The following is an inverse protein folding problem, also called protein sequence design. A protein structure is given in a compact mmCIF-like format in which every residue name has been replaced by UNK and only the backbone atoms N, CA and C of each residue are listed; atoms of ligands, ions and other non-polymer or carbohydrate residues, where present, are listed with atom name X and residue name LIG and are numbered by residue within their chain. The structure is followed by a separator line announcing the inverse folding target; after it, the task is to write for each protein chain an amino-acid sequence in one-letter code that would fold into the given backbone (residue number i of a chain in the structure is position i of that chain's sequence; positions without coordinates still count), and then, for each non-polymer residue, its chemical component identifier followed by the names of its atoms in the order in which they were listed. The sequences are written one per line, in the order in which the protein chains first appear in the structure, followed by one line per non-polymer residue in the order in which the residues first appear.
data_IF_221068698154
#
_entry.id   IF_221068698154
#
_cell.length_a   1.000
_cell.length_b   1.000
_cell.length_c   1.000
_cell.angle_alpha   90.00
_cell.angle_beta   90.00
_cell.angle_gamma   90.00
#
_symmetry.space_group_name_H-M   'P 1'
#
loop_
_entity.id
_entity.type
_entity.pdbx_description
1 polymer ?
#
# COMPACT_ATOMS: atom_id res chain seq x y z
N UNK A 1 10.68 -56.84 1.09
CA UNK A 1 9.92 -56.23 0.96
C UNK A 1 10.25 -55.17 2.40
N UNK A 2 11.31 -53.74 2.17
CA UNK A 2 11.68 -53.77 3.41
C UNK A 2 10.48 -52.38 3.51
N UNK A 3 9.88 -51.30 4.39
CA UNK A 3 9.22 -50.82 4.51
C UNK A 3 10.31 -49.60 4.81
N UNK A 4 9.82 -48.29 3.97
CA UNK A 4 10.01 -47.40 4.20
C UNK A 4 10.18 -46.46 5.91
N UNK A 5 11.08 -46.41 6.41
CA UNK A 5 10.94 -45.93 7.48
C UNK A 5 10.45 -44.58 7.61
N UNK A 6 9.34 -44.57 8.63
CA UNK A 6 8.97 -42.82 8.54
C UNK A 6 9.88 -42.09 8.89
N UNK A 7 10.61 -40.73 7.72
CA UNK A 7 11.99 -40.26 8.18
C UNK A 7 10.94 -38.76 9.36
N UNK A 8 11.52 -38.81 10.48
CA UNK A 8 10.90 -38.20 11.90
C UNK A 8 11.57 -36.69 11.02
N UNK A 9 10.37 -35.96 10.79
CA UNK A 9 10.74 -34.53 10.66
C UNK A 9 11.04 -33.61 11.73
N UNK A 10 12.43 -32.93 11.90
CA UNK A 10 12.28 -32.34 13.49
C UNK A 10 10.53 -30.86 13.20
N UNK A 11 9.88 -31.49 13.60
CA UNK A 11 8.61 -30.35 13.11
C UNK A 11 7.26 -31.21 12.97
N UNK A 12 7.49 -32.51 13.50
CA UNK A 12 6.43 -33.15 13.82
C UNK A 12 5.93 -33.49 15.54
N UNK A 13 6.81 -32.68 16.21
CA UNK A 13 6.02 -32.47 17.50
C UNK A 13 5.37 -31.45 17.65
N UNK A 14 4.03 -31.28 18.58
CA UNK A 14 2.97 -30.58 18.56
C UNK A 14 3.35 -29.30 19.28
N UNK A 15 4.62 -29.51 20.39
CA UNK A 15 5.32 -28.36 20.83
C UNK A 15 6.41 -27.36 20.39
N UNK A 16 7.10 -28.29 19.38
CA UNK A 16 7.92 -27.57 18.26
C UNK A 16 7.12 -26.67 17.74
N UNK A 17 6.39 -27.15 16.82
CA UNK A 17 4.91 -26.67 16.45
C UNK A 17 4.83 -25.12 16.85
N UNK A 18 4.28 -25.45 17.98
CA UNK A 18 3.39 -24.21 18.66
C UNK A 18 4.57 -23.72 19.44
N UNK A 19 5.75 -23.90 19.48
CA UNK A 19 6.58 -23.02 20.24
C UNK A 19 6.93 -21.98 18.97
N UNK A 20 7.61 -22.83 17.80
CA UNK A 20 7.68 -21.53 16.86
C UNK A 20 6.91 -20.41 16.44
N UNK A 21 5.45 -21.10 16.43
CA UNK A 21 4.57 -20.47 15.93
C UNK A 21 4.23 -18.97 17.15
N UNK A 22 4.20 -19.84 18.08
CA UNK A 22 4.33 -18.40 19.52
C UNK A 22 5.74 -17.49 19.16
N UNK A 23 6.70 -17.89 19.25
CA UNK A 23 7.70 -17.04 18.85
C UNK A 23 7.42 -16.10 17.91
N UNK A 24 6.54 -16.88 16.71
CA UNK A 24 7.22 -15.62 15.23
C UNK A 24 5.90 -15.36 15.58
N UNK A 25 4.61 -15.08 16.24
CA UNK A 25 3.82 -14.51 16.81
C UNK A 25 4.01 -13.40 17.91
N UNK A 26 4.81 -13.67 18.72
CA UNK A 26 5.62 -12.39 20.11
C UNK A 26 5.88 -11.42 19.09
N UNK A 27 7.18 -12.18 18.33
CA UNK A 27 8.12 -11.31 17.46
C UNK A 27 7.10 -10.36 16.21
N UNK A 28 6.50 -10.93 16.06
CA UNK A 28 5.69 -10.04 14.76
C UNK A 28 4.54 -9.33 15.87
N UNK A 29 4.23 -9.32 16.50
CA UNK A 29 3.38 -8.59 17.57
C UNK A 29 4.21 -7.50 18.10
N UNK A 30 5.15 -8.40 18.78
CA UNK A 30 6.17 -6.61 19.24
C UNK A 30 7.00 -6.23 18.03
N UNK A 31 7.07 -6.28 17.36
CA UNK A 31 7.51 -5.40 16.05
C UNK A 31 6.30 -4.07 15.61
N UNK A 32 4.95 -4.65 15.69
CA UNK A 32 4.03 -3.55 15.22
C UNK A 32 3.75 -3.25 16.32
N UNK A 33 3.60 -3.56 17.70
CA UNK A 33 2.65 -2.99 18.61
C UNK A 33 3.89 -1.75 19.43
N UNK A 34 4.98 -2.28 19.66
CA UNK A 34 5.88 -1.63 20.23
C UNK A 34 5.97 0.14 19.48
N UNK A 35 6.22 0.06 18.42
CA UNK A 35 6.04 1.19 17.26
C UNK A 35 5.02 1.98 17.37
N UNK A 36 3.43 1.03 17.52
CA UNK A 36 2.38 1.83 17.46
C UNK A 36 2.13 2.64 18.76
N UNK A 37 2.28 1.68 19.79
CA UNK A 37 2.47 2.27 21.69
C UNK A 37 3.21 3.48 21.54
N UNK A 38 4.63 3.59 21.11
CA UNK A 38 5.48 4.71 21.08
C UNK A 38 4.54 5.76 20.52
N UNK A 39 4.07 6.06 19.63
CA UNK A 39 3.36 6.92 18.59
C UNK A 39 1.71 7.38 19.31
N UNK A 40 1.14 6.63 19.88
CA UNK A 40 -0.06 7.11 21.00
C UNK A 40 0.74 7.22 21.68
N UNK A 41 1.56 6.95 22.86
CA UNK A 41 1.96 7.84 24.15
C UNK A 41 2.35 9.04 23.67
N UNK A 42 3.57 8.75 22.36
CA UNK A 42 3.78 10.58 22.14
C UNK A 42 3.11 11.44 21.79
N UNK A 43 1.89 10.91 20.85
CA UNK A 43 0.79 11.66 20.29
C UNK A 43 -0.02 12.38 21.71
N UNK A 44 -0.23 11.57 22.57
CA UNK A 44 -0.71 12.13 23.91
C UNK A 44 0.10 12.68 25.03
N UNK A 45 1.29 12.78 25.14
CA UNK A 45 2.17 12.93 25.38
C UNK A 45 2.02 14.52 26.23
N UNK A 46 1.67 15.47 24.94
CA UNK A 46 0.98 17.11 25.94
C UNK A 46 0.16 17.37 26.34
N UNK A 47 -0.77 16.14 26.51
CA UNK A 47 -2.29 16.19 27.00
C UNK A 47 -3.12 16.22 25.91
N UNK A 48 -4.36 15.96 26.07
CA UNK A 48 -5.54 16.01 25.12
C UNK A 48 -5.79 17.36 24.73
N UNK A 49 -5.66 18.42 25.72
CA UNK A 49 -6.00 19.85 24.56
C UNK A 49 -4.88 20.29 23.64
N UNK A 50 -3.52 19.80 23.44
CA UNK A 50 -2.26 19.66 22.47
C UNK A 50 -2.83 18.95 21.19
N UNK A 51 -3.40 17.84 21.64
CA UNK A 51 -3.72 17.13 20.73
C UNK A 51 -4.69 17.70 20.09
N UNK A 52 -6.62 18.17 20.62
CA UNK A 52 -7.22 18.82 19.76
C UNK A 52 -7.09 19.83 19.42
N UNK A 53 -5.94 20.81 19.51
CA UNK A 53 -5.51 21.82 19.00
C UNK A 53 -4.97 21.67 17.63
N UNK A 54 -4.11 20.43 17.13
CA UNK A 54 -3.23 20.15 16.31
C UNK A 54 -4.24 19.89 15.44
N UNK A 55 -5.28 19.18 16.17
CA UNK A 55 -6.40 19.29 15.03
C UNK A 55 -7.41 20.06 14.00
N UNK A 56 -7.80 21.22 15.12
CA UNK A 56 -8.16 22.18 14.88
C UNK A 56 -7.52 23.31 13.95
N UNK A 57 -6.07 23.34 13.94
CA UNK A 57 -5.16 23.88 13.14
C UNK A 57 -5.53 23.79 11.81
N UNK A 58 -5.61 24.75 10.87
CA UNK A 58 -6.45 25.48 9.55
C UNK A 58 -5.70 24.12 8.96
N UNK A 59 -4.21 24.04 9.06
CA UNK A 59 -3.55 23.00 7.92
C UNK A 59 -4.05 22.12 7.86
N UNK A 60 -3.56 21.09 9.25
CA UNK A 60 -4.64 20.00 9.40
C UNK A 60 -5.67 19.66 8.74
N UNK A 61 -6.72 20.37 9.10
CA UNK A 61 -7.92 20.36 8.49
C UNK A 61 -8.28 20.06 7.20
N UNK A 62 -7.60 21.63 6.25
CA UNK A 62 -7.24 21.46 4.78
C UNK A 62 -6.26 19.91 4.41
N UNK A 63 -5.29 19.36 5.40
CA UNK A 63 -4.47 18.04 4.90
C UNK A 63 -5.75 16.84 4.63
N UNK A 64 -6.30 16.92 5.86
CA UNK A 64 -7.26 15.72 6.02
C UNK A 64 -8.70 15.92 4.96
N UNK A 65 -9.15 17.46 4.85
CA UNK A 65 -9.99 17.49 3.70
C UNK A 65 -9.56 17.11 2.10
N UNK A 66 -8.03 17.62 1.88
CA UNK A 66 -7.67 17.21 0.85
C UNK A 66 -7.69 15.94 0.37
N UNK A 67 -7.33 15.05 1.44
CA UNK A 67 -6.84 13.74 1.61
C UNK A 67 -8.30 12.59 1.48
N UNK A 68 -9.29 13.39 2.37
CA UNK A 68 -10.50 12.65 2.01
C UNK A 68 -11.51 13.32 0.64
N UNK A 69 -11.36 14.02 -0.05
CA UNK A 69 -12.09 14.66 -1.43
C UNK A 69 -10.96 13.49 -2.29
N UNK A 70 -9.94 13.83 -2.09
CA UNK A 70 -9.01 12.92 -2.94
C UNK A 70 -9.61 11.37 -2.78
N UNK A 71 -9.65 10.83 -1.69
CA UNK A 71 -9.78 9.01 -1.61
C UNK A 71 -11.83 8.95 -1.71
N UNK A 72 -12.56 9.97 -1.90
CA UNK A 72 -14.19 9.94 -2.51
C UNK A 72 -13.94 9.71 -4.10
N UNK A 73 -12.83 10.53 -4.58
CA UNK A 73 -12.71 10.40 -5.91
C UNK A 73 -11.89 9.62 -6.06
N UNK A 74 -10.69 8.64 -5.72
CA UNK A 74 -10.11 7.93 -6.38
C UNK A 74 -10.41 6.66 -6.15
N UNK A 75 -11.35 6.23 -4.96
CA UNK A 75 -11.39 5.18 -4.54
C UNK A 75 -12.73 4.31 -5.66
N UNK A 76 -13.46 5.22 -6.30
CA UNK A 76 -14.85 4.80 -6.92
C UNK A 76 -14.26 4.77 -8.33
N UNK A 77 -13.58 5.40 -8.86
CA UNK A 77 -12.90 5.34 -10.24
C UNK A 77 -12.12 4.07 -10.01
N UNK A 78 -10.92 4.41 -9.07
CA UNK A 78 -10.21 2.84 -9.28
C UNK A 78 -10.70 1.36 -9.26
N UNK A 79 -12.03 1.42 -8.45
CA UNK A 79 -13.33 0.35 -8.00
C UNK A 79 -13.48 -0.22 -9.62
N UNK A 80 -14.50 0.88 -10.00
CA UNK A 80 -14.84 0.92 -11.13
C UNK A 80 -14.08 0.16 -12.07
N UNK A 81 -12.68 0.70 -12.36
CA UNK A 81 -11.48 0.76 -13.33
C UNK A 81 -10.92 -0.62 -13.06
N UNK A 82 -10.98 -1.65 -11.86
CA UNK A 82 -10.35 -2.24 -11.34
C UNK A 82 -11.22 -3.65 -11.58
N UNK A 83 -13.01 -3.67 -11.51
CA UNK A 83 -13.98 -4.67 -11.23
C UNK A 83 -14.14 -4.77 -13.43
N UNK A 84 -13.87 -3.61 -14.07
CA UNK A 84 -14.06 -3.54 -15.39
C UNK A 84 -12.68 -4.90 -15.83
N UNK A 85 -11.48 -4.38 -15.55
CA UNK A 85 -10.17 -5.12 -15.78
C UNK A 85 -10.42 -6.44 -15.12
N UNK A 86 -10.76 -6.76 -14.36
CA UNK A 86 -10.99 -8.00 -13.62
C UNK A 86 -11.74 -8.69 -14.36
N UNK A 87 -13.31 -7.95 -14.74
CA UNK A 87 -14.16 -8.47 -15.01
C UNK A 87 -13.80 -9.53 -16.60
N UNK A 88 -13.15 -8.26 -17.23
CA UNK A 88 -12.33 -8.57 -18.74
C UNK A 88 -11.81 -9.89 -18.89
N UNK A 89 -10.66 -9.96 -17.82
CA UNK A 89 -9.69 -10.50 -17.81
C UNK A 89 -10.40 -12.40 -17.46
N UNK A 90 -11.12 -12.67 -16.46
CA UNK A 90 -11.69 -13.72 -16.15
C UNK A 90 -12.72 -14.22 -17.30
N UNK A 91 -13.96 -13.25 -17.82
CA UNK A 91 -15.11 -13.83 -18.57
C UNK A 91 -14.69 -13.83 -19.84
N UNK A 92 -13.60 -13.25 -20.39
CA UNK A 92 -13.38 -12.96 -22.53
C UNK A 92 -11.77 -14.03 -22.54
N UNK A 93 -11.67 -14.37 -23.67
CA UNK A 93 -10.34 -15.06 -24.01
C UNK A 93 -10.09 -14.03 -25.24
N UNK A 94 -9.08 -12.69 -25.32
CA UNK A 94 -8.89 -12.55 -25.64
C UNK A 94 -7.53 -12.02 -26.31
N UNK A 95 -6.74 -12.28 -27.82
CA UNK A 95 -5.29 -11.76 -28.01
C UNK A 95 -4.59 -11.26 -26.82
N UNK A 96 -5.31 -9.90 -26.92
CA UNK A 96 -4.73 -8.95 -25.79
C UNK A 96 -4.45 -9.03 -24.26
N UNK A 97 -5.25 -10.14 -23.41
CA UNK A 97 -5.27 -10.71 -22.38
C UNK A 97 -4.18 -10.26 -21.47
N UNK A 98 -2.80 -11.01 -22.15
CA UNK A 98 -1.81 -10.88 -21.42
C UNK A 98 -0.82 -9.47 -21.03
N UNK A 99 -1.37 -8.64 -22.33
CA UNK A 99 -0.69 -7.25 -22.12
C UNK A 99 -1.38 -6.42 -21.19
N UNK A 100 -2.64 -6.54 -20.95
CA UNK A 100 -3.72 -5.84 -20.08
C UNK A 100 -2.91 -6.34 -18.12
N UNK A 101 -2.84 -8.09 -18.16
CA UNK A 101 -2.36 -8.61 -16.91
C UNK A 101 -0.98 -7.45 -16.42
N UNK A 102 0.10 -7.65 -17.81
CA UNK A 102 0.99 -6.58 -17.69
C UNK A 102 0.65 -5.74 -17.17
N UNK A 103 0.33 -4.30 -17.96
CA UNK A 103 -0.27 -3.19 -17.49
C UNK A 103 -0.50 -3.17 -15.84
N UNK A 104 -1.43 -3.81 -15.48
CA UNK A 104 -2.36 -4.13 -13.82
C UNK A 104 -1.13 -4.33 -13.22
N UNK A 105 -0.22 -5.11 -13.47
CA UNK A 105 0.65 -5.61 -11.86
C UNK A 105 2.18 -5.14 -12.14
N UNK A 106 2.62 -4.42 -13.29
CA UNK A 106 3.72 -3.32 -13.25
C UNK A 106 3.43 -2.44 -11.87
N UNK A 107 2.79 -1.20 -12.40
CA UNK A 107 3.32 -0.41 -10.94
C UNK A 107 3.03 -1.34 -9.76
N UNK A 108 2.35 -2.21 -9.22
CA UNK A 108 3.28 -3.54 -8.25
C UNK A 108 4.02 -3.80 -7.50
N UNK A 109 4.96 -4.11 -9.04
CA UNK A 109 6.36 -4.39 -9.16
C UNK A 109 7.55 -3.73 -9.20
N UNK A 110 7.01 -1.78 -9.42
CA UNK A 110 8.35 -0.94 -9.42
C UNK A 110 8.03 -0.47 -7.80
N UNK A 111 9.21 0.04 -8.18
CA UNK A 111 9.69 0.58 -6.26
C UNK A 111 9.07 2.00 -6.73
N UNK A 112 8.38 2.44 -5.71
CA UNK A 112 7.90 3.59 -5.26
C UNK A 112 8.99 4.92 -5.62
N UNK A 113 9.80 4.67 -5.41
CA UNK A 113 11.25 5.65 -5.58
C UNK A 113 11.17 5.80 -6.94
N UNK A 114 10.95 4.79 -7.87
CA UNK A 114 11.15 4.65 -9.39
C UNK A 114 9.68 5.55 -10.16
N UNK A 115 8.35 5.02 -9.49
CA UNK A 115 7.48 5.49 -9.23
C UNK A 115 7.62 7.00 -9.42
N UNK A 116 8.17 7.66 -8.54
CA UNK A 116 8.12 9.42 -8.50
C UNK A 116 9.20 9.86 -9.52
N UNK A 117 10.41 9.28 -9.53
CA UNK A 117 11.03 9.38 -10.99
C UNK A 117 10.02 9.26 -12.55
N UNK A 118 9.41 8.30 -12.63
CA UNK A 118 8.56 8.49 -13.74
C UNK A 118 7.58 9.80 -13.67
N UNK A 119 6.87 9.98 -12.42
CA UNK A 119 6.01 11.20 -12.96
C UNK A 119 6.57 12.56 -12.58
N UNK A 120 8.19 12.69 -12.35
CA UNK A 120 8.52 13.85 -12.71
C UNK A 120 9.65 13.74 -13.83
N UNK A 121 8.97 12.82 -14.73
CA UNK A 121 9.31 13.01 -16.30
C UNK A 121 8.75 13.14 -16.98
N UNK A 122 7.34 12.54 -16.64
CA UNK A 122 5.85 12.49 -17.69
C UNK A 122 5.52 14.38 -17.23
N UNK A 123 5.25 14.53 -15.77
CA UNK A 123 4.96 15.76 -15.05
C UNK A 123 5.46 17.17 -15.08
N UNK A 124 7.09 16.97 -15.22
CA UNK A 124 7.54 17.78 -14.96
C UNK A 124 7.90 18.98 -15.77
N UNK A 125 8.57 19.67 -15.30
CA UNK A 125 8.62 21.38 -15.80
C UNK A 125 9.64 20.99 -17.62
N UNK A 126 10.53 20.01 -17.86
CA UNK A 126 10.93 19.80 -18.86
C UNK A 126 10.16 17.99 -19.73
N UNK A 127 9.01 17.74 -18.61
CA UNK A 127 8.54 16.44 -18.81
C UNK A 127 7.46 16.18 -20.41
N UNK A 128 7.46 15.39 -20.61
CA UNK A 128 6.54 14.91 -22.24
C UNK A 128 4.93 15.66 -21.99
N UNK A 129 4.46 16.28 -20.95
CA UNK A 129 3.62 16.68 -20.67
C UNK A 129 3.37 18.61 -20.11
N UNK A 130 4.97 18.95 -19.97
CA UNK A 130 5.67 20.26 -19.15
C UNK A 130 5.03 20.88 -19.58
N UNK A 131 4.98 21.07 -21.26
CA UNK A 131 5.42 22.46 -22.17
C UNK A 131 3.74 22.75 -22.20
N UNK A 132 3.10 21.72 -21.95
CA UNK A 132 1.19 21.70 -22.52
C UNK A 132 0.58 22.06 -21.43
N UNK A 133 1.21 21.81 -19.82
CA UNK A 133 0.65 22.14 -18.25
C UNK A 133 1.11 23.58 -18.15
N UNK A 134 2.45 24.22 -18.99
CA UNK A 134 3.11 25.55 -18.84
C UNK A 134 2.35 26.69 -19.86
N UNK A 135 1.49 26.01 -20.31
CA UNK A 135 0.32 26.49 -21.89
C UNK A 135 -0.67 27.15 -21.52
N UNK A 136 -1.06 26.08 -20.04
CA UNK A 136 -2.43 26.23 -19.17
C UNK A 136 -2.67 26.85 -18.07
N UNK A 137 -1.09 27.22 -17.67
CA UNK A 137 -0.70 27.94 -16.31
C UNK A 137 -0.99 27.42 -14.97
N UNK A 138 -0.91 26.02 -14.96
CA UNK A 138 -1.36 25.03 -13.85
C UNK A 138 0.27 25.09 -13.53
N UNK A 139 0.88 25.57 -12.18
CA UNK A 139 2.18 24.92 -11.88
C UNK A 139 2.40 23.84 -10.81
N UNK A 140 2.98 22.81 -11.39
CA UNK A 140 2.88 21.51 -10.18
C UNK A 140 3.81 21.68 -9.60
#
# INVERSE_FOLDING_TARGET
MRTPAKKIRVGDSAVVKYGLIGVVLVISALLIVAPLTVIAVEALSKGWGAYVEAIIHPDTRSAIAMTVVTALIAVPINTGFGIAAAWAITKFDFPGRGLLLVIVEIPFSVSPIVAGVCYLFVYGLQGLFGPALQGADIKI
#
